data_IF_079001828485
#
_entry.id   IF_079001828485
#
_cell.length_a   1.000
_cell.length_b   1.000
_cell.length_c   1.000
_cell.angle_alpha   90.00
_cell.angle_beta   90.00
_cell.angle_gamma   90.00
#
_symmetry.space_group_name_H-M   'P 1'
#
loop_
_entity.id
_entity.type
_entity.pdbx_description
1 polymer ?
#
# COMPACT_ATOMS: atom_id res chain seq x y z
N UNK A 1 16.93 0.30 -11.05
CA UNK A 1 15.85 1.35 -10.70
C UNK A 1 15.58 1.17 -9.27
N UNK A 2 14.66 2.42 -8.44
CA UNK A 2 14.17 2.40 -7.31
C UNK A 2 12.64 2.39 -7.26
N UNK A 3 12.18 1.13 -6.70
CA UNK A 3 10.76 0.75 -7.06
C UNK A 3 10.04 1.42 -5.71
N UNK A 4 9.20 2.07 -5.67
CA UNK A 4 8.43 2.05 -4.42
C UNK A 4 7.36 1.52 -4.78
N UNK A 5 6.73 0.59 -3.85
CA UNK A 5 5.38 -0.18 -4.05
C UNK A 5 4.21 0.46 -2.56
N UNK A 6 3.30 0.59 -2.85
CA UNK A 6 2.25 1.18 -1.44
C UNK A 6 1.56 -0.29 -1.65
N UNK A 7 1.72 -0.49 -0.57
CA UNK A 7 1.07 -1.62 0.31
C UNK A 7 -0.02 -1.29 2.04
N UNK A 8 -1.27 -1.71 1.51
CA UNK A 8 -2.36 -1.40 3.07
C UNK A 8 -2.66 -2.78 2.97
N UNK A 9 -3.07 -2.84 4.72
CA UNK A 9 -3.87 -3.82 4.63
C UNK A 9 -5.36 -3.61 4.90
N UNK A 10 -5.67 -4.94 4.66
CA UNK A 10 -7.18 -5.13 4.80
C UNK A 10 -7.96 -6.00 5.28
N UNK A 11 -9.29 -6.36 5.66
CA UNK A 11 -9.22 -7.57 6.15
C UNK A 11 -9.34 -8.99 5.00
N UNK A 12 -9.33 -10.19 5.85
CA UNK A 12 -9.54 -11.15 4.61
C UNK A 12 -10.67 -11.08 4.15
N UNK A 13 -10.49 -11.87 2.99
CA UNK A 13 -12.39 -11.78 2.33
C UNK A 13 -12.81 -13.14 2.83
N UNK A 14 -12.46 -13.39 3.93
CA UNK A 14 -13.53 -14.39 4.98
C UNK A 14 -13.65 -13.92 5.97
N UNK A 15 -13.38 -12.56 5.84
CA UNK A 15 -13.67 -12.28 7.57
C UNK A 15 -14.83 -11.99 8.04
N UNK A 16 -15.55 -12.26 8.62
CA UNK A 16 -17.03 -11.90 9.37
C UNK A 16 -17.02 -10.84 9.51
N UNK A 17 -18.10 -9.58 8.37
CA UNK A 17 -18.02 -9.08 8.68
C UNK A 17 -19.23 -8.17 9.76
N UNK A 18 -18.95 -7.87 11.02
CA UNK A 18 -19.27 -7.35 11.96
C UNK A 18 -19.02 -5.65 12.07
N UNK A 19 -20.04 -4.81 13.33
CA UNK A 19 -19.99 -3.59 13.85
C UNK A 19 -19.82 -3.14 14.96
N UNK A 20 -19.24 -2.93 15.79
CA UNK A 20 -19.25 -2.61 16.91
C UNK A 20 -19.87 -0.83 17.27
N UNK A 21 -20.04 -0.29 18.61
CA UNK A 21 -20.48 0.70 19.21
C UNK A 21 -21.70 1.45 18.49
N UNK A 22 -22.69 0.73 18.81
CA UNK A 22 -23.87 0.86 17.84
C UNK A 22 -23.67 1.42 16.00
N UNK A 23 -22.32 0.45 15.35
CA UNK A 23 -22.56 0.91 14.11
C UNK A 23 -21.41 1.42 13.22
N UNK A 24 -20.93 2.04 14.17
CA UNK A 24 -20.11 3.45 14.08
C UNK A 24 -18.60 2.85 14.12
N UNK A 25 -18.43 1.42 14.01
CA UNK A 25 -16.84 1.07 14.04
C UNK A 25 -17.32 -0.06 13.77
N UNK A 26 -16.21 -0.37 12.29
CA UNK A 26 -15.77 -1.65 12.22
C UNK A 26 -15.31 -2.72 13.58
N UNK A 27 -15.80 -4.14 13.90
CA UNK A 27 -15.32 -4.93 15.03
C UNK A 27 -14.21 -5.85 14.48
N UNK A 28 -12.81 -5.36 14.53
CA UNK A 28 -11.51 -5.82 14.50
C UNK A 28 -11.25 -7.30 15.15
N UNK A 29 -12.27 -7.54 16.13
CA UNK A 29 -11.91 -8.73 16.99
C UNK A 29 -12.10 -10.04 16.20
N UNK A 30 -10.63 -10.46 16.10
CA UNK A 30 -10.42 -11.73 15.50
C UNK A 30 -10.68 -12.23 13.78
N UNK A 31 -10.44 -10.31 13.41
CA UNK A 31 -10.14 -10.28 11.83
C UNK A 31 -8.82 -10.52 11.52
N UNK A 32 -8.42 -11.30 10.62
CA UNK A 32 -7.40 -11.56 10.15
C UNK A 32 -7.27 -10.30 8.93
N UNK A 33 -6.04 -9.97 9.26
CA UNK A 33 -5.45 -8.72 8.25
C UNK A 33 -4.52 -9.67 6.94
N UNK A 34 -4.53 -8.80 6.19
CA UNK A 34 -4.02 -8.90 4.89
C UNK A 34 -3.41 -7.82 4.35
N UNK A 35 -2.57 -8.16 3.11
CA UNK A 35 -2.12 -7.51 2.59
C UNK A 35 -2.96 -7.36 1.13
N UNK A 36 -3.46 -6.39 0.44
CA UNK A 36 -4.64 -6.08 0.16
C UNK A 36 -4.15 -6.57 -1.24
N UNK A 37 -5.24 -7.61 -1.40
CA UNK A 37 -5.48 -8.90 -2.37
C UNK A 37 -5.54 -8.31 -3.99
N UNK A 38 -5.30 -8.82 -4.92
CA UNK A 38 -5.07 -8.81 -6.33
C UNK A 38 -4.25 -7.70 -6.70
N UNK A 39 -4.84 -5.97 -6.57
CA UNK A 39 -3.69 -4.83 -7.15
C UNK A 39 -2.94 -4.45 -5.94
N UNK A 40 -2.70 -4.45 -5.02
CA UNK A 40 -1.28 -4.29 -4.60
C UNK A 40 -0.41 -5.42 -4.27
N UNK A 41 -1.16 -6.93 -4.49
CA UNK A 41 -0.25 -8.27 -4.65
C UNK A 41 0.51 -8.34 -5.46
N UNK A 42 -0.51 -7.97 -6.76
CA UNK A 42 0.28 -8.03 -8.02
C UNK A 42 1.30 -6.42 -8.48
N UNK A 43 0.85 -5.43 -7.51
CA UNK A 43 2.28 -4.67 -7.64
C UNK A 43 3.17 -4.95 -7.02
N UNK A 44 3.16 -5.65 -5.72
CA UNK A 44 4.57 -5.91 -5.22
C UNK A 44 5.07 -7.33 -6.04
N UNK A 45 4.28 -8.19 -6.52
CA UNK A 45 4.86 -9.46 -7.38
C UNK A 45 5.17 -8.62 -8.44
N UNK A 46 4.80 -7.64 -9.27
CA UNK A 46 5.44 -7.20 -10.30
C UNK A 46 6.91 -6.15 -9.55
N UNK A 47 6.47 -5.59 -8.91
CA UNK A 47 8.18 -4.95 -8.29
C UNK A 47 9.56 -6.62 -8.13
N UNK A 48 8.85 -7.32 -7.84
CA UNK A 48 9.84 -8.50 -7.67
C UNK A 48 10.24 -9.10 -8.97
N UNK A 49 9.16 -9.25 -9.87
CA UNK A 49 9.91 -9.52 -11.23
C UNK A 49 10.85 -9.07 -12.11
N UNK A 50 10.38 -7.22 -11.99
CA UNK A 50 11.38 -6.79 -12.52
C UNK A 50 12.93 -6.55 -11.59
N UNK A 51 12.51 -7.19 -10.13
CA UNK A 51 14.25 -7.01 -9.55
C UNK A 51 14.52 -8.46 -9.88
N UNK A 52 14.04 -9.80 -10.63
CA UNK A 52 14.47 -10.88 -10.54
C UNK A 52 15.03 -10.54 -11.99
N UNK A 53 14.65 -9.84 -12.92
CA UNK A 53 15.12 -9.49 -13.68
C UNK A 53 16.11 -8.34 -14.17
N UNK A 54 16.60 -7.88 -13.07
CA UNK A 54 17.48 -7.12 -12.87
C UNK A 54 18.22 -7.00 -11.88
N UNK A 55 18.92 -7.43 -10.67
CA UNK A 55 19.35 -7.43 -9.28
C UNK A 55 19.82 -6.18 -8.91
N UNK A 56 20.23 -4.89 -9.93
CA UNK A 56 20.42 -3.67 -9.16
C UNK A 56 19.24 -2.88 -9.15
N UNK A 57 18.20 -3.45 -9.24
CA UNK A 57 16.43 -3.17 -8.70
C UNK A 57 16.37 -2.96 -7.54
N UNK A 58 16.38 -2.35 -6.78
CA UNK A 58 15.55 -2.25 -5.17
C UNK A 58 14.21 -2.01 -4.94
N UNK A 59 13.66 -2.30 -3.89
CA UNK A 59 12.08 -2.33 -3.96
C UNK A 59 11.97 -1.85 -2.26
N UNK A 60 11.17 -0.50 -2.60
CA UNK A 60 11.03 0.25 -1.64
C UNK A 60 9.26 -0.43 -1.13
N UNK A 61 8.97 -0.10 -0.07
CA UNK A 61 7.59 -0.76 0.58
C UNK A 61 6.98 0.54 0.96
N UNK A 62 6.48 1.01 1.75
CA UNK A 62 5.20 2.30 1.85
C UNK A 62 3.79 1.67 2.37
N UNK A 63 3.61 1.67 3.63
CA UNK A 63 1.91 1.94 4.08
C UNK A 63 2.12 2.80 4.93
N UNK A 64 0.54 3.78 4.95
CA UNK A 64 0.52 5.42 5.44
C UNK A 64 -0.60 4.29 6.60
N UNK A 65 -0.35 4.35 7.53
CA UNK A 65 -1.46 3.90 8.95
C UNK A 65 -0.26 3.75 10.44
N UNK A 66 -1.14 3.00 10.94
CA UNK A 66 -0.81 2.88 12.60
C UNK A 66 0.22 1.74 12.58
N UNK A 67 0.54 1.32 13.90
CA UNK A 67 1.36 0.15 14.19
C UNK A 67 0.81 -1.30 14.04
N UNK A 68 -0.64 -1.56 13.49
CA UNK A 68 -1.23 -2.33 13.26
C UNK A 68 -0.81 -2.89 11.58
N UNK A 69 -0.30 -1.82 11.00
CA UNK A 69 0.11 -2.17 9.48
C UNK A 69 1.46 -2.81 9.54
N UNK A 70 2.39 -3.08 10.78
CA UNK A 70 3.62 -3.59 10.83
C UNK A 70 3.81 -4.94 9.92
N UNK A 71 2.76 -5.83 10.76
CA UNK A 71 2.61 -7.12 10.20
C UNK A 71 2.77 -7.18 8.60
N UNK A 72 2.07 -6.67 8.04
CA UNK A 72 1.49 -7.01 6.46
C UNK A 72 2.95 -6.22 5.88
N UNK A 73 3.44 -5.23 6.38
CA UNK A 73 4.83 -4.54 5.93
C UNK A 73 6.57 -5.69 6.15
N UNK A 74 6.14 -6.64 7.17
CA UNK A 74 7.10 -7.62 7.54
C UNK A 74 6.67 -8.60 6.67
N UNK A 75 5.72 -8.80 6.40
CA UNK A 75 5.14 -10.36 4.94
C UNK A 75 5.76 -9.65 3.78
N UNK A 76 5.24 -8.38 3.55
CA UNK A 76 5.73 -7.93 2.00
C UNK A 76 7.37 -7.87 2.26
N UNK A 77 8.50 -7.25 3.16
CA UNK A 77 9.72 -7.84 3.33
C UNK A 77 10.38 -8.94 3.01
N UNK A 78 9.57 -10.06 3.68
CA UNK A 78 9.91 -11.43 3.82
C UNK A 78 9.52 -11.85 2.25
N UNK A 79 8.36 -11.67 1.06
CA UNK A 79 8.41 -11.93 0.14
C UNK A 79 9.32 -11.72 -0.94
N UNK A 80 10.41 -10.06 -0.80
CA UNK A 80 11.07 -9.71 -1.68
C UNK A 80 11.38 -8.41 -1.30
N UNK A 81 10.79 -7.56 -0.69
CA UNK A 81 11.23 -6.01 -0.29
C UNK A 81 12.72 -5.52 0.50
N UNK A 82 13.51 -4.95 -0.07
CA UNK A 82 14.68 -4.60 0.38
C UNK A 82 14.12 -3.51 2.09
N UNK A 83 13.82 -2.53 1.65
CA UNK A 83 12.92 -1.30 2.74
C UNK A 83 11.53 -1.90 3.01
N UNK A 84 11.24 -1.36 4.34
CA UNK A 84 9.97 -0.71 4.18
C UNK A 84 9.86 0.74 5.44
N UNK A 85 8.81 1.42 4.52
CA UNK A 85 8.52 2.68 5.43
C UNK A 85 7.20 2.85 5.75
N UNK A 86 6.79 2.72 7.04
CA UNK A 86 5.60 2.88 7.92
C UNK A 86 5.59 4.84 8.35
N UNK A 87 4.46 5.35 7.40
CA UNK A 87 3.96 6.66 8.46
C UNK A 87 2.96 6.28 9.28
N UNK A 88 3.33 7.07 10.46
CA UNK A 88 2.59 7.31 11.57
C UNK A 88 1.76 7.77 11.39
N UNK A 89 0.58 7.95 10.95
CA UNK A 89 -0.78 8.68 11.12
C UNK A 89 -1.91 7.71 11.06
N UNK A 90 -3.12 8.22 11.90
CA UNK A 90 -4.01 7.74 11.63
C UNK A 90 -4.97 8.22 11.53
N UNK A 91 -5.42 8.10 9.88
CA UNK A 91 -5.98 8.78 9.24
C UNK A 91 -6.46 8.08 7.85
N UNK A 92 -7.82 8.12 7.37
CA UNK A 92 -8.64 7.41 6.50
C UNK A 92 -8.86 7.99 5.06
N UNK A 93 -8.75 9.10 5.02
CA UNK A 93 -9.03 9.47 3.74
C UNK A 93 -7.61 9.57 2.32
N UNK A 94 -8.25 9.20 1.24
CA UNK A 94 -7.40 8.89 0.51
C UNK A 94 -6.72 10.25 -0.11
N UNK A 95 -6.88 11.53 -0.10
CA UNK A 95 -6.01 12.72 -0.60
C UNK A 95 -5.02 12.84 0.51
N UNK A 96 -5.15 13.03 2.10
CA UNK A 96 -3.74 12.34 3.26
C UNK A 96 -3.07 11.74 3.35
N UNK A 97 -3.39 10.36 2.67
CA UNK A 97 -2.71 9.02 2.19
C UNK A 97 -2.20 9.15 1.05
N UNK A 98 -2.51 10.03 0.44
CA UNK A 98 -1.71 10.23 -1.63
C UNK A 98 -1.05 11.27 -1.16
N UNK A 99 -1.06 12.33 -0.09
CA UNK A 99 0.00 13.60 0.45
C UNK A 99 0.92 12.91 1.23
N UNK A 100 0.84 11.77 1.89
CA UNK A 100 1.91 11.16 2.60
C UNK A 100 2.34 10.73 1.55
N UNK A 101 2.27 9.96 1.02
CA UNK A 101 2.96 8.93 0.03
C UNK A 101 3.89 9.61 -1.32
N UNK A 102 3.66 10.81 -1.33
CA UNK A 102 4.10 11.90 -2.26
C UNK A 102 4.94 12.60 -1.73
N UNK A 103 5.05 12.99 -0.39
CA UNK A 103 5.89 13.74 0.21
C UNK A 103 7.34 12.95 0.26
N UNK A 104 6.93 11.43 0.73
CA UNK A 104 8.37 10.79 0.95
C UNK A 104 8.72 9.63 -0.54
N UNK A 105 8.13 10.25 -1.26
CA UNK A 105 8.53 9.71 -2.90
C UNK A 105 9.42 11.13 -3.42
N UNK A 106 8.76 12.27 -3.00
CA UNK A 106 9.68 13.61 -3.53
C UNK A 106 10.91 13.24 -2.19
N UNK A 107 11.66 12.97 -1.68
CA UNK A 107 12.66 12.90 -0.79
C UNK A 107 13.36 11.60 -1.46
N UNK A 108 12.71 10.68 -1.67
CA UNK A 108 13.39 9.35 -2.06
C UNK A 108 14.23 8.82 -3.22
N UNK A 109 13.91 9.55 -4.58
CA UNK A 109 14.31 9.42 -5.45
C UNK A 109 13.72 7.91 -6.14
N UNK A 110 12.45 7.67 -6.21
CA UNK A 110 12.07 6.79 -6.91
C UNK A 110 11.86 6.94 -8.43
N UNK A 111 12.28 5.95 -9.02
CA UNK A 111 12.05 5.80 -10.50
C UNK A 111 10.78 5.16 -11.08
N UNK A 112 10.12 4.28 -10.15
CA UNK A 112 8.78 4.00 -10.66
C UNK A 112 7.73 3.87 -9.01
N UNK A 113 6.88 4.09 -9.17
CA UNK A 113 5.81 3.98 -8.75
C UNK A 113 4.63 3.22 -8.78
N UNK A 114 4.62 1.99 -7.80
CA UNK A 114 3.12 0.90 -7.73
C UNK A 114 2.46 0.94 -6.53
N UNK A 115 1.22 1.32 -7.50
CA UNK A 115 0.28 1.28 -6.15
C UNK A 115 -1.43 0.23 -7.07
N UNK A 116 -1.44 -0.56 -5.82
CA UNK A 116 -3.14 -1.25 -6.23
C UNK A 116 -3.90 0.03 -7.19
N UNK A 117 -4.90 -0.67 -7.61
CA UNK A 117 -5.56 0.52 -8.28
C UNK A 117 -6.88 0.53 -7.50
N UNK A 118 -7.40 -0.28 -6.11
CA UNK A 118 -8.33 -0.05 -5.23
C UNK A 118 -7.79 -1.23 -4.02
N UNK A 119 -8.37 -1.02 -3.24
CA UNK A 119 -8.42 -1.90 -2.37
C UNK A 119 -9.68 -2.82 -1.89
N UNK A 120 -10.13 -3.83 -1.08
CA UNK A 120 -10.94 -4.58 -1.62
C UNK A 120 -11.89 -4.00 -0.59
N UNK A 121 -11.99 -3.36 0.54
CA UNK A 121 -12.79 -2.63 1.46
C UNK A 121 -12.71 -1.11 1.40
N UNK A 122 -12.25 -0.56 0.99
CA UNK A 122 -12.78 0.95 -0.14
C UNK A 122 -13.06 0.81 -1.33
N UNK A 123 -12.42 0.24 -2.29
CA UNK A 123 -13.02 0.40 -3.41
C UNK A 123 -12.82 1.74 -3.81
N UNK A 124 -12.01 3.07 -3.63
CA UNK A 124 -11.94 4.03 -4.08
C UNK A 124 -11.41 4.25 -5.22
N UNK A 125 -10.27 3.69 -5.90
CA UNK A 125 -9.80 3.63 -6.90
C UNK A 125 -9.24 5.39 -7.74
N UNK A 126 -9.07 6.17 -6.16
CA UNK A 126 -8.19 6.93 -6.25
C UNK A 126 -6.73 7.76 -5.88
N UNK A 127 -5.91 7.02 -5.56
CA UNK A 127 -4.72 6.69 -4.37
C UNK A 127 -3.80 7.29 -6.02
N UNK A 128 -3.72 6.24 -6.42
CA UNK A 128 -2.86 6.40 -7.58
C UNK A 128 -2.80 8.08 -8.81
N UNK A 129 -3.97 7.97 -8.69
CA UNK A 129 -4.04 9.07 -9.54
C UNK A 129 -3.31 10.26 -8.55
N UNK A 130 -3.92 10.11 -7.59
CA UNK A 130 -3.68 11.82 -6.97
C UNK A 130 -2.44 11.24 -6.39
N UNK A 131 -1.96 10.34 -6.34
CA UNK A 131 0.04 10.48 -5.96
C UNK A 131 0.65 10.54 -7.03
N UNK A 132 0.09 10.18 -8.36
CA UNK A 132 0.74 10.97 -9.44
C UNK A 132 0.31 12.45 -9.38
N UNK A 133 -0.24 12.81 -9.72
CA UNK A 133 -0.71 14.45 -9.83
C UNK A 133 -0.06 15.25 -8.71
N UNK A 134 0.09 15.18 -7.33
CA UNK A 134 0.95 15.42 -6.52
C UNK A 134 2.39 15.36 -6.66
N UNK A 135 3.46 14.55 -7.23
CA UNK A 135 4.31 14.45 -7.81
C UNK A 135 4.60 14.25 -9.62
N UNK A 136 3.62 15.46 -10.16
CA UNK A 136 3.76 15.69 -11.64
C UNK A 136 4.10 14.46 -12.27
N UNK A 137 3.65 13.22 -12.11
CA UNK A 137 4.21 12.01 -13.04
C UNK A 137 2.96 11.47 -13.55
N UNK A 138 3.61 11.20 -15.15
CA UNK A 138 2.85 9.95 -15.69
C UNK A 138 1.69 9.39 -14.86
N UNK A 139 0.62 8.98 -15.42
CA UNK A 139 -0.29 8.04 -14.75
C UNK A 139 -0.88 7.32 -15.48
N UNK A 140 -0.33 5.86 -14.99
CA UNK A 140 -1.27 4.38 -15.69
C UNK A 140 -1.87 3.80 -15.27
N UNK A 141 -3.40 3.88 -15.60
CA UNK A 141 -4.23 2.83 -15.27
C UNK A 141 -5.00 1.46 -16.03
N UNK A 142 -5.10 0.82 -15.81
CA UNK A 142 -5.82 -0.25 -16.30
C UNK A 142 -6.92 -0.16 -17.43
#
# INVERSE_FOLDING_TARGET
>A
MKILVCISKTPDTTAKIAFADGGKKFEEAGVQWIINPYDEWYALVRAIELKEADASNSIHLISVGGSDAEPILRKALALGGDEAIRVNIDIDDSYTIATQIAEVAKSGGYDLILTGKETIDHNGSTLGGMVAELLNLPYISL
#
